data_IF_857258551431
#
_entry.id   IF_857258551431
#
_cell.length_a   1.000
_cell.length_b   1.000
_cell.length_c   1.000
_cell.angle_alpha   90.00
_cell.angle_beta   90.00
_cell.angle_gamma   90.00
#
_symmetry.space_group_name_H-M   'P 1'
#
loop_
_entity.id
_entity.type
_entity.pdbx_description
1 polymer ?
#
# COMPACT_ATOMS: atom_id res chain seq x y z
N UNK A 1 1.92 38.30 -35.13
CA UNK A 1 1.87 36.69 -35.33
C UNK A 1 3.03 36.14 -34.05
N UNK A 2 2.99 35.11 -32.95
CA UNK A 2 3.99 34.79 -31.79
C UNK A 2 5.04 34.07 -32.99
N UNK A 3 6.42 34.66 -32.64
CA UNK A 3 7.33 33.90 -33.27
C UNK A 3 7.73 32.54 -32.98
N UNK A 4 6.96 32.02 -31.73
CA UNK A 4 7.07 30.90 -31.14
C UNK A 4 5.73 30.23 -31.95
N UNK A 5 4.99 30.45 -32.67
CA UNK A 5 3.40 29.63 -33.51
C UNK A 5 4.39 29.68 -34.74
N UNK A 6 4.58 30.37 -35.12
CA UNK A 6 5.45 30.28 -36.62
C UNK A 6 6.51 29.09 -37.16
N UNK A 7 7.73 28.69 -35.50
CA UNK A 7 8.48 28.44 -35.33
C UNK A 7 7.81 26.78 -35.33
N UNK A 8 6.84 26.79 -34.51
CA UNK A 8 6.31 25.19 -34.72
C UNK A 8 5.25 24.97 -35.72
N UNK A 9 4.82 25.94 -36.67
CA UNK A 9 3.99 25.64 -37.92
C UNK A 9 5.34 25.61 -39.16
N UNK A 10 6.46 26.06 -39.05
CA UNK A 10 7.48 25.77 -39.47
C UNK A 10 8.16 24.20 -39.85
N UNK A 11 7.79 23.43 -38.14
CA UNK A 11 7.82 22.33 -37.77
C UNK A 11 7.01 21.23 -38.12
N UNK A 12 5.71 21.97 -38.77
CA UNK A 12 4.20 20.74 -38.99
C UNK A 12 3.67 20.47 -37.82
N UNK A 13 4.26 21.47 -36.38
CA UNK A 13 3.64 21.34 -34.87
C UNK A 13 2.62 22.31 -34.77
N UNK A 14 1.48 22.47 -35.24
CA UNK A 14 0.53 23.44 -35.70
C UNK A 14 -0.35 22.94 -34.25
N UNK A 15 -0.54 21.98 -33.70
CA UNK A 15 -1.36 21.52 -33.06
C UNK A 15 -0.26 22.16 -31.46
N UNK A 16 0.54 21.72 -31.33
CA UNK A 16 1.72 21.99 -30.51
C UNK A 16 1.34 23.49 -29.62
N UNK A 17 1.22 24.28 -30.58
CA UNK A 17 1.31 25.81 -30.00
C UNK A 17 -0.39 25.51 -29.07
N UNK A 18 -1.00 24.88 -29.14
CA UNK A 18 -2.72 25.02 -27.88
C UNK A 18 -2.02 24.14 -26.68
N UNK A 19 -1.09 23.25 -26.78
CA UNK A 19 -0.63 22.97 -25.80
C UNK A 19 0.55 22.22 -25.16
N UNK A 20 1.62 23.39 -25.74
CA UNK A 20 2.80 23.40 -25.14
C UNK A 20 3.09 23.63 -23.93
N UNK A 21 1.90 24.29 -23.02
CA UNK A 21 2.19 24.67 -21.65
C UNK A 21 1.69 23.29 -20.82
N UNK A 22 1.07 22.55 -21.82
CA UNK A 22 0.86 21.23 -20.90
C UNK A 22 1.72 20.07 -20.84
N UNK A 23 2.58 20.10 -22.72
CA UNK A 23 3.49 19.21 -22.33
C UNK A 23 4.90 19.64 -21.77
N UNK A 24 4.95 20.91 -21.67
CA UNK A 24 6.09 21.59 -20.51
C UNK A 24 5.79 21.48 -18.99
N UNK A 25 4.30 21.64 -18.18
CA UNK A 25 4.07 20.89 -17.01
C UNK A 25 4.33 19.68 -16.60
N UNK A 26 3.77 18.89 -17.95
CA UNK A 26 4.25 17.41 -17.53
C UNK A 26 5.07 17.11 -17.25
N UNK A 27 6.57 17.52 -18.47
CA UNK A 27 7.95 17.22 -18.45
C UNK A 27 8.44 17.52 -17.36
N UNK A 28 7.89 18.77 -17.21
CA UNK A 28 8.56 19.50 -15.43
C UNK A 28 8.12 18.61 -14.05
N UNK A 29 6.98 18.14 -14.28
CA UNK A 29 6.12 17.51 -13.31
C UNK A 29 7.41 15.68 -13.08
N UNK A 30 7.50 15.34 -14.16
CA UNK A 30 8.12 14.07 -14.26
C UNK A 30 9.29 14.56 -14.43
N UNK A 31 9.94 15.72 -14.13
CA UNK A 31 11.54 16.10 -13.95
C UNK A 31 11.54 16.23 -12.51
N UNK A 32 10.64 16.54 -11.39
CA UNK A 32 10.60 16.71 -10.03
C UNK A 32 10.35 15.32 -9.57
N UNK A 33 9.55 14.62 -10.23
CA UNK A 33 9.16 13.02 -9.93
C UNK A 33 10.99 12.20 -9.76
N UNK A 34 11.14 12.14 -11.33
CA UNK A 34 12.61 11.31 -11.01
C UNK A 34 13.62 11.94 -10.34
N UNK A 35 13.79 13.42 -10.11
CA UNK A 35 14.78 13.23 -8.90
C UNK A 35 14.70 13.39 -7.54
N UNK A 36 13.43 13.42 -7.64
CA UNK A 36 12.75 12.95 -6.14
C UNK A 36 12.97 11.23 -5.94
N UNK A 37 12.59 10.50 -6.74
CA UNK A 37 12.66 9.09 -7.17
C UNK A 37 14.26 8.48 -7.07
N UNK A 38 15.15 9.81 -7.60
CA UNK A 38 16.54 9.30 -7.47
C UNK A 38 17.37 9.78 -6.61
N UNK A 39 17.14 10.18 -5.42
CA UNK A 39 17.25 10.73 -4.16
C UNK A 39 17.14 9.46 -3.26
N UNK A 40 15.58 9.69 -3.09
CA UNK A 40 14.81 8.58 -2.08
C UNK A 40 14.84 7.32 -2.19
N UNK A 41 15.26 6.82 -3.46
CA UNK A 41 14.88 5.18 -3.94
C UNK A 41 16.20 4.20 -3.08
N UNK A 42 17.13 4.97 -3.46
CA UNK A 42 18.65 4.49 -2.80
C UNK A 42 18.77 4.33 -1.14
N UNK A 43 18.28 5.54 -0.61
CA UNK A 43 18.18 5.07 0.58
C UNK A 43 16.99 4.55 1.28
N UNK A 44 15.77 4.29 0.41
CA UNK A 44 14.64 3.59 1.31
C UNK A 44 14.52 2.51 0.88
N UNK A 45 15.37 1.88 0.15
CA UNK A 45 14.94 0.58 -0.98
C UNK A 45 16.09 -0.43 0.20
N UNK A 46 16.96 -0.09 0.84
CA UNK A 46 17.87 -1.14 1.40
C UNK A 46 17.30 -1.24 2.62
N UNK A 47 16.60 -0.25 3.09
CA UNK A 47 16.01 -0.29 4.67
C UNK A 47 15.08 -0.93 4.70
N UNK A 48 13.52 -0.62 3.09
CA UNK A 48 12.77 -1.70 3.57
C UNK A 48 12.93 -2.76 3.07
N UNK A 49 13.84 -3.18 2.69
CA UNK A 49 14.29 -4.45 2.13
C UNK A 49 14.61 -5.36 3.65
N UNK A 50 15.47 -4.75 4.79
CA UNK A 50 16.35 -5.03 5.99
C UNK A 50 14.62 -4.80 6.64
N UNK A 51 14.11 -4.18 7.14
CA UNK A 51 12.54 -3.87 7.55
C UNK A 51 11.47 -5.08 7.03
N UNK A 52 11.50 -5.59 5.95
CA UNK A 52 10.91 -6.85 5.69
C UNK A 52 11.08 -8.33 5.76
N UNK A 53 12.59 -8.35 5.81
CA UNK A 53 13.09 -9.39 6.22
C UNK A 53 13.09 -9.65 7.96
N UNK A 54 13.60 -8.76 8.67
CA UNK A 54 13.08 -8.46 9.89
C UNK A 54 12.07 -8.91 10.10
N UNK A 55 11.01 -8.05 9.82
CA UNK A 55 9.84 -8.58 10.37
C UNK A 55 9.21 -10.15 10.44
N UNK A 56 9.81 -10.63 8.71
CA UNK A 56 9.42 -11.65 8.49
C UNK A 56 10.27 -13.11 9.78
N UNK A 57 10.63 -12.18 9.94
CA UNK A 57 11.97 -13.29 11.16
C UNK A 57 11.64 -13.19 12.30
N UNK A 58 11.09 -12.17 13.07
CA UNK A 58 10.33 -11.70 13.93
C UNK A 58 8.86 -12.57 14.33
N UNK A 59 8.47 -12.15 12.78
CA UNK A 59 7.06 -13.15 13.26
C UNK A 59 7.20 -14.49 13.16
N UNK A 60 8.11 -15.10 12.79
CA UNK A 60 8.40 -16.48 12.04
C UNK A 60 8.64 -16.77 14.26
N UNK A 61 9.77 -16.13 14.97
CA UNK A 61 10.12 -16.40 16.13
C UNK A 61 9.03 -16.31 17.37
N UNK A 62 8.11 -15.00 16.81
CA UNK A 62 7.40 -14.49 18.03
C UNK A 62 5.89 -15.15 17.49
N UNK A 63 5.61 -15.83 17.26
CA UNK A 63 4.57 -16.57 16.04
C UNK A 63 3.27 -16.83 17.07
N UNK A 64 3.50 -17.20 18.27
CA UNK A 64 2.99 -17.69 19.57
C UNK A 64 2.25 -16.17 20.01
N UNK A 65 2.93 -15.30 19.82
CA UNK A 65 2.07 -14.24 20.41
C UNK A 65 1.46 -12.89 19.06
N UNK A 66 1.83 -12.98 18.09
CA UNK A 66 1.57 -12.38 16.88
C UNK A 66 0.15 -13.21 15.86
N UNK A 67 0.55 -14.76 16.37
CA UNK A 67 -0.33 -15.44 14.98
C UNK A 67 0.37 -15.76 14.16
N UNK A 68 -0.51 -16.96 13.76
CA UNK A 68 0.01 -17.24 11.91
C UNK A 68 -0.07 -16.71 11.07
N UNK A 69 -1.08 -15.78 11.07
CA UNK A 69 -1.63 -14.50 10.03
C UNK A 69 -0.34 -13.84 9.80
N UNK A 70 0.05 -13.29 11.04
CA UNK A 70 1.35 -12.87 10.32
C UNK A 70 2.43 -12.82 9.86
N UNK A 71 2.67 -14.13 10.47
CA UNK A 71 3.82 -15.15 9.45
C UNK A 71 3.83 -15.20 8.02
N UNK A 72 2.09 -15.74 8.08
CA UNK A 72 1.69 -16.04 6.55
C UNK A 72 1.74 -14.59 5.72
N UNK A 73 1.86 -13.09 6.49
CA UNK A 73 1.83 -12.02 5.41
C UNK A 73 3.18 -11.82 5.70
N UNK A 74 3.76 -11.81 6.57
CA UNK A 74 5.61 -11.34 6.51
C UNK A 74 5.93 -12.05 4.95
N UNK A 75 5.91 -13.46 4.76
CA UNK A 75 6.76 -14.66 3.98
C UNK A 75 5.92 -13.81 2.84
N UNK A 76 4.50 -13.27 2.56
CA UNK A 76 4.01 -13.24 1.45
C UNK A 76 4.39 -11.96 1.03
N UNK A 77 4.81 -10.69 2.19
CA UNK A 77 5.20 -9.29 1.60
C UNK A 77 6.25 -9.50 1.52
N UNK A 78 7.35 -10.37 1.77
CA UNK A 78 8.69 -10.36 1.56
C UNK A 78 9.06 -10.57 0.19
N UNK A 79 8.10 -12.08 -0.36
CA UNK A 79 8.72 -12.69 -1.28
C UNK A 79 7.89 -11.82 -2.44
N UNK A 80 7.06 -10.88 -2.13
CA UNK A 80 6.74 -9.99 -3.18
C UNK A 80 7.91 -8.73 -3.48
N UNK A 81 8.27 -8.25 -2.29
CA UNK A 81 8.98 -7.32 -2.51
C UNK A 81 10.53 -7.63 -2.98
N UNK A 82 11.08 -8.86 -2.95
CA UNK A 82 12.23 -9.54 -3.66
C UNK A 82 11.99 -9.52 -4.87
N UNK A 83 10.65 -9.68 -5.81
CA UNK A 83 10.17 -9.73 -7.01
C UNK A 83 9.94 -8.24 -7.64
N UNK A 84 9.83 -7.62 -6.90
CA UNK A 84 9.57 -6.03 -7.26
C UNK A 84 10.88 -5.54 -7.72
N UNK A 85 12.16 -6.30 -7.20
CA UNK A 85 12.91 -5.23 -7.94
C UNK A 85 13.29 -5.20 -9.66
N UNK A 86 12.81 -5.83 -10.15
CA UNK A 86 12.32 -5.67 -11.72
C UNK A 86 11.88 -4.69 -12.39
N UNK A 87 11.99 -4.08 -13.53
CA UNK A 87 11.29 -3.09 -13.91
C UNK A 87 10.00 -2.97 -13.99
N UNK A 88 9.15 -4.14 -14.44
CA UNK A 88 8.11 -4.38 -15.07
C UNK A 88 7.15 -4.06 -13.62
N UNK A 89 7.41 -4.97 -12.61
CA UNK A 89 6.56 -4.98 -11.44
C UNK A 89 7.11 -3.86 -10.07
N UNK A 90 8.08 -3.27 -10.33
CA UNK A 90 8.55 -2.41 -9.41
C UNK A 90 7.87 -1.24 -8.98
N UNK A 91 6.95 -0.61 -10.17
CA UNK A 91 5.58 0.16 -10.29
C UNK A 91 4.64 -0.42 -8.98
N UNK A 92 4.29 -1.61 -9.07
CA UNK A 92 3.38 -2.18 -8.27
C UNK A 92 3.92 -2.81 -6.81
N UNK A 93 5.19 -2.69 -6.57
CA UNK A 93 5.93 -3.38 -5.40
C UNK A 93 5.80 -1.84 -4.39
N UNK A 94 5.90 -0.55 -5.31
CA UNK A 94 6.02 0.43 -4.72
C UNK A 94 4.62 1.03 -3.89
N UNK A 95 3.40 0.59 -4.65
CA UNK A 95 2.31 0.87 -4.40
C UNK A 95 2.16 -0.38 -3.51
N UNK A 96 2.31 -1.77 -3.44
CA UNK A 96 2.21 -2.00 -2.58
C UNK A 96 2.59 -1.93 -0.40
N UNK A 97 4.05 -1.59 -0.87
CA UNK A 97 4.40 -0.67 0.31
C UNK A 97 3.47 0.49 0.50
N UNK A 98 1.96 0.84 -0.19
CA UNK A 98 1.43 2.10 1.12
C UNK A 98 0.65 1.41 2.04
N UNK A 99 0.52 -0.27 2.17
CA UNK A 99 0.07 -0.93 2.93
C UNK A 99 0.94 -1.10 4.69
N UNK A 100 1.76 -0.44 4.50
CA UNK A 100 2.34 -0.05 5.45
C UNK A 100 1.93 1.35 6.43
N UNK A 101 1.50 2.28 5.76
CA UNK A 101 0.86 3.16 6.40
C UNK A 101 0.12 3.29 7.60
N UNK A 102 -0.83 1.54 7.06
CA UNK A 102 -1.68 1.49 8.58
C UNK A 102 -0.76 0.96 9.92
N UNK A 103 0.08 0.25 8.81
CA UNK A 103 0.90 -0.34 10.57
C UNK A 103 1.24 0.38 11.40
N UNK A 104 1.04 1.90 10.72
CA UNK A 104 2.11 2.84 12.14
C UNK A 104 0.90 3.38 13.16
N UNK A 105 -0.11 3.25 12.69
CA UNK A 105 -1.18 3.44 13.79
C UNK A 105 -1.87 2.06 14.41
N UNK A 106 -1.33 1.19 13.60
CA UNK A 106 -1.58 -0.58 14.57
C UNK A 106 -0.27 -0.32 16.09
N UNK A 107 0.79 0.17 16.04
CA UNK A 107 1.60 0.03 16.86
C UNK A 107 1.38 0.81 17.64
N UNK A 108 1.60 2.14 16.98
CA UNK A 108 1.33 3.04 18.13
C UNK A 108 -0.46 2.96 19.21
N UNK A 109 -1.27 1.89 18.36
CA UNK A 109 -2.43 1.25 19.01
C UNK A 109 -2.28 0.39 20.02
N UNK A 110 -1.18 -0.31 20.02
CA UNK A 110 -0.59 -1.13 20.71
C UNK A 110 0.66 -0.73 22.03
N UNK A 111 1.32 0.35 21.03
CA UNK A 111 1.77 0.74 22.58
C UNK A 111 1.31 1.76 24.02
N UNK A 112 0.19 2.27 23.31
CA UNK A 112 -0.84 2.55 24.28
C UNK A 112 -1.56 1.81 25.07
N UNK A 113 -1.65 0.24 24.87
CA UNK A 113 -2.22 -0.68 25.53
C UNK A 113 -1.33 -1.09 26.42
N UNK A 114 0.39 -0.80 26.20
CA UNK A 114 1.34 -1.61 27.10
C UNK A 114 1.58 -0.28 28.39
N UNK A 115 0.99 0.91 27.62
CA UNK A 115 1.17 2.21 29.01
C UNK A 115 0.00 2.51 29.47
N UNK A 116 -0.87 1.11 29.36
CA UNK A 116 -1.98 1.47 30.40
C UNK A 116 -3.10 2.34 29.97
N UNK A 117 -2.91 2.86 28.80
CA UNK A 117 -4.02 4.08 28.26
C UNK A 117 -5.26 3.38 27.44
N UNK A 118 -5.31 2.03 27.82
CA UNK A 118 -6.32 1.29 27.31
C UNK A 118 -8.20 1.85 27.19
N UNK A 119 -8.72 2.51 26.60
CA UNK A 119 -9.87 3.05 27.12
C UNK A 119 -10.02 4.90 26.60
N UNK A 120 -8.47 5.11 26.68
CA UNK A 120 -8.40 6.85 26.99
C UNK A 120 -8.78 7.39 25.33
N UNK A 121 -9.36 8.76 25.22
CA UNK A 121 -9.85 9.29 24.30
C UNK A 121 -8.60 9.69 22.72
N UNK A 122 -7.31 9.56 23.28
CA UNK A 122 -6.20 9.56 22.38
C UNK A 122 -6.35 7.99 21.38
N UNK A 123 -6.45 6.81 22.76
CA UNK A 123 -6.26 5.39 22.37
C UNK A 123 -7.70 5.54 21.12
N UNK A 124 -8.92 5.89 21.46
CA UNK A 124 -10.29 5.95 20.44
C UNK A 124 -9.58 6.70 19.06
N UNK A 125 -9.50 7.77 18.98
CA UNK A 125 -8.99 8.82 18.30
C UNK A 125 -8.24 7.85 16.64
N UNK A 126 -6.75 7.39 17.58
CA UNK A 126 -5.98 6.84 17.09
C UNK A 126 -6.62 5.45 16.22
N UNK A 127 -7.32 4.66 17.09
CA UNK A 127 -8.71 3.48 16.61
C UNK A 127 -9.22 3.85 15.26
N UNK A 128 -10.20 5.59 15.46
CA UNK A 128 -11.08 5.62 14.08
C UNK A 128 -9.88 6.17 12.85
N UNK A 129 -8.34 6.27 13.05
CA UNK A 129 -7.31 6.38 12.23
C UNK A 129 -7.06 5.42 11.27
N UNK A 130 -6.98 4.16 12.25
CA UNK A 130 -6.56 3.09 12.20
C UNK A 130 -7.05 2.66 11.11
N UNK A 131 -8.67 2.37 11.74
CA UNK A 131 -9.54 1.78 11.03
C UNK A 131 -9.95 2.44 9.32
N UNK A 132 -9.57 3.46 9.21
CA UNK A 132 -10.08 4.22 7.82
C UNK A 132 -8.91 3.81 7.31
N UNK A 133 -7.59 4.52 8.00
CA UNK A 133 -6.66 3.94 7.03
C UNK A 133 -6.24 2.75 6.26
N UNK A 134 -6.45 1.83 7.18
CA UNK A 134 -6.51 0.37 6.85
C UNK A 134 -7.74 -0.20 5.68
N UNK A 135 -9.06 0.37 6.06
CA UNK A 135 -10.51 0.17 5.37
C UNK A 135 -9.61 0.98 3.69
N UNK A 136 -8.75 2.22 3.95
CA UNK A 136 -9.19 2.68 2.37
C UNK A 136 -7.66 1.93 1.55
N UNK A 137 -6.44 2.21 2.69
CA UNK A 137 -5.72 1.74 1.97
C UNK A 137 -5.34 -0.21 1.87
N UNK A 138 -6.10 -0.77 2.23
CA UNK A 138 -5.89 -2.16 2.29
C UNK A 138 -7.32 -2.97 1.66
N UNK A 139 -8.58 -2.26 1.69
CA UNK A 139 -9.67 -3.11 1.56
C UNK A 139 -9.77 -2.46 0.07
N UNK A 140 -9.97 -1.05 0.18
CA UNK A 140 -10.37 -0.67 -1.12
C UNK A 140 -9.46 -0.64 -2.40
N UNK A 141 -8.38 0.43 -1.73
CA UNK A 141 -7.25 0.94 -2.52
C UNK A 141 -6.05 -0.59 -3.41
N UNK A 142 -6.46 -1.30 -1.97
CA UNK A 142 -5.53 -2.53 -2.39
C UNK A 142 -6.07 -3.68 -3.35
N UNK A 143 -7.36 -4.47 -3.40
CA UNK A 143 -7.64 -5.60 -4.50
C UNK A 143 -8.08 -4.52 -5.59
N UNK A 144 -8.19 -3.22 -5.90
CA UNK A 144 -7.98 -2.27 -7.09
C UNK A 144 -6.88 -2.39 -7.73
N UNK A 145 -5.61 -2.12 -6.83
CA UNK A 145 -4.40 -2.41 -7.55
C UNK A 145 -3.74 -3.76 -7.89
N UNK A 146 -4.05 -4.37 -7.07
CA UNK A 146 -4.32 -6.31 -7.41
C UNK A 146 -4.91 -6.95 -8.98
N UNK A 147 -6.37 -5.83 -8.93
CA UNK A 147 -6.95 -5.96 -10.44
C UNK A 147 -5.93 -5.15 -11.67
N UNK A 148 -5.65 -4.39 -11.58
CA UNK A 148 -4.58 -3.75 -12.24
C UNK A 148 -3.57 -4.67 -12.76
N UNK A 149 -2.91 -4.72 -11.61
CA UNK A 149 -1.74 -5.64 -11.68
C UNK A 149 -1.95 -7.41 -12.69
N UNK A 150 -3.09 -7.52 -12.01
CA UNK A 150 -3.65 -8.77 -13.09
C UNK A 150 -4.15 -8.60 -14.68
N UNK A 151 -4.36 -7.47 -14.83
CA UNK A 151 -4.68 -7.12 -16.05
C UNK A 151 -3.63 -6.93 -16.73
N UNK A 152 -2.68 -5.73 -16.16
CA UNK A 152 -1.08 -5.65 -17.01
C UNK A 152 -0.70 -6.70 -16.89
N UNK A 153 -0.03 -8.11 -16.17
CA UNK A 153 0.19 -9.64 -16.21
C UNK A 153 -0.35 -10.00 -17.34
N UNK A 154 -1.44 -9.74 -17.88
CA UNK A 154 -2.45 -10.77 -18.44
C UNK A 154 -2.18 -10.57 -20.07
N UNK A 155 -2.23 -8.65 -19.90
CA UNK A 155 -1.26 -8.31 -21.45
C UNK A 155 -0.25 -8.55 -22.01
N UNK A 156 0.33 -8.59 -20.94
CA UNK A 156 2.37 -9.68 -21.41
C UNK A 156 2.15 -10.58 -21.18
N UNK A 157 1.34 -11.65 -21.28
CA UNK A 157 1.33 -13.03 -20.67
C UNK A 157 2.47 -13.75 -21.03
N UNK A 158 2.97 -13.40 -22.41
CA UNK A 158 3.75 -14.08 -23.38
C UNK A 158 5.20 -13.73 -23.24
N UNK A 159 5.30 -13.04 -22.37
CA UNK A 159 6.71 -12.49 -21.87
C UNK A 159 6.88 -12.41 -20.36
N UNK A 160 5.81 -12.67 -19.77
CA UNK A 160 6.24 -12.75 -17.86
C UNK A 160 5.97 -14.49 -17.74
N UNK A 161 7.56 -14.60 -16.95
CA UNK A 161 7.70 -15.76 -16.61
C UNK A 161 6.61 -16.39 -15.47
N UNK A 162 6.34 -17.67 -15.40
CA UNK A 162 5.69 -18.59 -14.79
C UNK A 162 5.80 -18.43 -13.08
N UNK A 163 7.07 -18.33 -13.02
CA UNK A 163 7.27 -17.64 -11.68
C UNK A 163 6.59 -16.37 -10.92
N UNK A 164 6.49 -15.77 -11.57
CA UNK A 164 5.91 -14.36 -11.24
C UNK A 164 4.13 -14.58 -11.01
N UNK A 165 3.72 -15.28 -12.00
CA UNK A 165 2.40 -15.51 -11.70
C UNK A 165 2.28 -16.24 -10.66
N UNK A 166 2.91 -17.49 -9.79
CA UNK A 166 2.62 -18.16 -9.11
C UNK A 166 3.06 -17.54 -7.90
N UNK A 167 4.27 -16.63 -7.71
CA UNK A 167 4.40 -15.87 -6.66
C UNK A 167 3.32 -14.61 -6.22
N UNK A 168 2.89 -13.93 -7.33
CA UNK A 168 2.00 -12.48 -7.20
C UNK A 168 0.29 -13.37 -6.75
N UNK A 169 0.32 -14.20 -7.78
CA UNK A 169 -0.49 -15.23 -7.53
C UNK A 169 -1.35 -15.46 -5.88
N UNK A 170 -0.16 -15.91 -5.39
CA UNK A 170 -0.10 -17.07 -4.13
C UNK A 170 -0.27 -16.05 -2.74
N UNK A 171 0.59 -14.72 -3.12
CA UNK A 171 1.05 -13.78 -2.21
C UNK A 171 -0.42 -12.52 -2.17
N UNK A 172 -0.49 -12.42 -3.30
CA UNK A 172 -2.18 -11.06 -3.57
C UNK A 172 -3.04 -11.78 -3.08
N UNK A 173 -3.38 -13.09 -3.36
CA UNK A 173 -4.76 -13.96 -2.60
C UNK A 173 -4.30 -13.87 -1.25
N UNK A 174 -3.23 -14.41 -0.63
CA UNK A 174 -3.17 -15.01 0.87
C UNK A 174 -3.36 -13.14 1.40
N UNK A 175 -2.60 -12.03 0.98
CA UNK A 175 -2.42 -11.11 1.50
C UNK A 175 -4.20 -10.34 1.43
N UNK A 176 -4.68 -10.62 0.31
CA UNK A 176 -6.33 -10.26 0.36
C UNK A 176 -6.80 -10.72 1.40
N UNK A 177 -7.21 -11.76 1.76
CA UNK A 177 -7.42 -13.12 2.50
C UNK A 177 -7.47 -12.01 4.03
N UNK A 178 -6.26 -12.22 4.15
CA UNK A 178 -6.43 -11.66 5.93
C UNK A 178 -6.21 -10.40 5.75
N UNK A 179 -6.05 -9.67 5.14
CA UNK A 179 -6.53 -8.22 5.31
C UNK A 179 -7.79 -8.18 5.46
N UNK A 180 -8.67 -8.84 4.67
CA UNK A 180 -10.37 -8.74 5.11
C UNK A 180 -10.58 -9.91 5.90
N UNK A 181 -10.03 -10.53 6.94
CA UNK A 181 -9.94 -10.73 7.80
C UNK A 181 -9.89 -9.87 8.86
N UNK A 182 -8.41 -9.45 8.91
CA UNK A 182 -8.29 -7.98 10.17
C UNK A 182 -9.03 -7.32 10.07
N UNK A 183 -9.78 -7.22 8.91
CA UNK A 183 -10.61 -6.14 8.94
C UNK A 183 -12.07 -6.44 9.62
N UNK A 184 -12.48 -7.35 9.81
CA UNK A 184 -13.60 -8.36 10.40
C UNK A 184 -13.15 -8.31 11.99
N UNK A 185 -11.79 -8.41 12.29
CA UNK A 185 -11.34 -8.68 13.58
C UNK A 185 -11.21 -7.04 14.33
N UNK A 186 -10.78 -6.18 13.34
CA UNK A 186 -10.86 -4.48 13.91
C UNK A 186 -12.75 -4.04 14.40
N UNK A 187 -13.36 -4.46 13.24
CA UNK A 187 -15.09 -3.97 13.61
C UNK A 187 -15.31 -4.88 14.70
N UNK A 188 -15.07 -6.03 15.39
CA UNK A 188 -15.53 -7.03 15.61
C UNK A 188 -14.87 -6.18 17.42
N UNK A 189 -14.06 -5.62 17.15
CA UNK A 189 -13.41 -5.47 18.95
C UNK A 189 -13.68 -4.00 18.91
N UNK A 190 -14.25 -3.02 17.86
CA UNK A 190 -14.65 -1.62 17.74
C UNK A 190 -16.09 -1.81 18.39
N UNK A 191 -17.08 -3.02 18.17
CA UNK A 191 -18.28 -3.51 18.40
C UNK A 191 -18.63 -3.62 19.76
N UNK A 192 -17.71 -4.56 20.22
CA UNK A 192 -17.23 -5.22 21.54
C UNK A 192 -17.48 -3.65 22.57
N UNK A 193 -16.44 -3.15 22.47
CA UNK A 193 -16.34 -1.38 22.87
C UNK A 193 -17.57 -0.55 22.90
N UNK A 194 -18.23 -0.39 21.91
CA UNK A 194 -19.63 0.55 21.97
C UNK A 194 -20.82 -0.72 21.49
N UNK A 195 -21.44 -1.05 22.62
CA UNK A 195 -22.52 -2.05 22.78
C UNK A 195 -23.74 -1.23 22.58
N UNK A 196 -24.29 -1.21 21.31
CA UNK A 196 -25.65 -0.51 20.87
C UNK A 196 -26.52 -0.74 21.79
N UNK A 197 -26.87 1.00 22.18
CA UNK A 197 -27.64 1.59 23.48
C UNK A 197 -29.25 0.34 23.27
N UNK A 198 -29.23 -0.43 22.53
CA UNK A 198 -30.66 -1.55 23.01
C UNK A 198 -30.03 -2.36 24.12
N UNK A 199 -28.83 -2.66 24.40
CA UNK A 199 -28.94 -3.94 25.37
C UNK A 199 -28.93 -3.63 26.48
N UNK A 200 -28.57 -1.88 27.13
CA UNK A 200 -28.75 -1.20 28.45
C UNK A 200 -30.09 -1.20 28.80
N UNK A 201 -31.15 -0.66 27.91
CA UNK A 201 -32.44 -1.19 28.50
C UNK A 201 -33.24 -2.21 28.37
N UNK A 202 -32.57 -3.28 28.03
CA UNK A 202 -32.85 -4.54 28.74
C UNK A 202 -32.23 -5.38 30.04
N UNK A 203 -31.60 -4.60 30.52
CA UNK A 203 -31.30 -4.90 32.14
C UNK A 203 -31.55 -4.00 33.13
N UNK A 204 -32.06 -3.10 32.43
CA UNK A 204 -33.05 -2.31 33.48
C UNK A 204 -34.76 -2.59 33.92
#
# INVERSE_FOLDING_TARGET
MDKFGYVLDQLSLSTLRYHWQTVLTSAFMFAIVYEISRIFSPILFPKTFQYFLWDTIIAIYFYKYQGISMVIHGIASFSVFIFSFRPFINYYGAVFLMYEVSTIFLNFHWFMDKLGWTGSKIQLMNGIVLLSTFFGARVVFGPYMSYKLWNDIYTVKDDVPLRYWIVYGTANFATTCLNFWWFSQMIAMLRKRFPAKEQVAKHK
#
